data_IF_776690921276
#
_entry.id   IF_776690921276
#
_cell.length_a   1.000
_cell.length_b   1.000
_cell.length_c   1.000
_cell.angle_alpha   90.00
_cell.angle_beta   90.00
_cell.angle_gamma   90.00
#
_symmetry.space_group_name_H-M   'P 1'
#
loop_
_entity.id
_entity.type
_entity.pdbx_description
1 polymer ?
#
# COMPACT_ATOMS: atom_id res chain seq x y z
N UNK A 1 53.17 -2.44 50.37
CA UNK A 1 52.78 -1.13 49.45
C UNK A 1 52.92 -0.97 48.22
N UNK A 2 51.32 -1.83 47.46
CA UNK A 2 51.28 -1.79 46.06
C UNK A 2 50.13 -1.06 45.57
N UNK A 3 50.17 0.19 44.95
CA UNK A 3 48.76 0.93 44.83
C UNK A 3 47.55 0.13 44.00
N UNK A 4 46.28 0.37 44.64
CA UNK A 4 44.83 0.35 43.32
C UNK A 4 44.89 0.36 42.26
N UNK A 5 44.15 -0.63 41.91
CA UNK A 5 43.70 -0.36 40.84
C UNK A 5 42.11 0.30 40.59
N UNK A 6 42.55 1.55 40.39
CA UNK A 6 41.33 2.30 40.47
C UNK A 6 41.23 2.67 38.64
N UNK A 7 39.56 1.95 38.04
CA UNK A 7 38.78 2.44 37.09
C UNK A 7 37.85 1.43 36.66
N UNK A 8 37.47 1.70 37.45
CA UNK A 8 35.65 1.63 36.88
C UNK A 8 35.09 2.19 36.05
N UNK A 9 34.39 1.92 34.69
CA UNK A 9 34.41 2.30 33.61
C UNK A 9 32.80 1.76 33.27
N UNK A 10 31.89 2.27 33.24
CA UNK A 10 30.28 2.13 32.70
C UNK A 10 30.08 3.00 31.71
N UNK A 11 29.94 2.69 30.52
CA UNK A 11 29.30 3.94 29.35
C UNK A 11 30.41 3.93 28.12
N UNK A 12 29.66 3.35 27.46
CA UNK A 12 28.62 3.67 26.56
C UNK A 12 28.57 2.40 25.54
N UNK A 13 27.60 1.84 25.50
CA UNK A 13 26.98 1.24 24.98
C UNK A 13 26.24 2.20 23.90
N UNK A 14 26.83 2.33 22.89
CA UNK A 14 26.24 2.56 21.52
C UNK A 14 25.42 1.48 21.08
N UNK A 15 23.58 1.99 21.31
CA UNK A 15 22.94 2.16 20.52
C UNK A 15 23.63 3.10 19.52
N UNK A 16 24.13 1.35 18.27
CA UNK A 16 23.42 2.46 16.99
C UNK A 16 21.99 2.43 17.03
N UNK A 17 21.36 4.12 16.93
CA UNK A 17 20.36 4.25 16.52
C UNK A 17 19.90 4.07 14.95
N UNK A 18 20.04 3.03 14.88
CA UNK A 18 20.25 2.67 13.28
C UNK A 18 18.65 3.73 12.49
N UNK A 19 18.30 3.98 12.05
CA UNK A 19 17.59 4.69 11.55
C UNK A 19 16.53 4.00 11.29
N UNK A 20 15.33 4.11 11.80
CA UNK A 20 14.17 2.76 10.88
C UNK A 20 14.39 3.13 9.38
N UNK A 21 14.81 1.59 9.46
CA UNK A 21 14.80 1.48 7.44
C UNK A 21 13.35 1.19 7.53
N UNK A 22 13.01 2.01 6.35
CA UNK A 22 11.40 2.02 6.35
C UNK A 22 10.61 0.84 5.30
N UNK A 23 11.58 -0.44 5.48
CA UNK A 23 11.88 -1.82 4.56
C UNK A 23 10.64 -2.93 5.08
N UNK A 24 9.71 -2.76 5.19
CA UNK A 24 8.76 -3.85 5.25
C UNK A 24 7.50 -3.79 4.01
N UNK A 25 7.72 -4.37 2.80
CA UNK A 25 7.12 -4.10 1.82
C UNK A 25 6.05 -3.91 1.83
N UNK A 26 5.25 -3.48 1.21
CA UNK A 26 3.60 -3.87 1.31
C UNK A 26 2.95 -5.04 1.69
N UNK A 27 2.21 -5.51 2.51
CA UNK A 27 1.93 -6.64 2.57
C UNK A 27 0.12 -6.93 1.87
N UNK A 28 0.95 -7.49 0.57
CA UNK A 28 -0.82 -7.51 -0.48
C UNK A 28 -1.69 -8.55 0.07
N UNK A 29 -1.39 -9.35 1.08
CA UNK A 29 -2.29 -10.23 1.67
C UNK A 29 -3.06 -9.37 2.41
N UNK A 30 -2.49 -8.84 3.45
CA UNK A 30 -3.50 -7.91 4.04
C UNK A 30 -4.24 -7.04 3.86
N UNK A 31 -3.64 -5.86 2.59
CA UNK A 31 -4.92 -4.90 1.37
C UNK A 31 -5.82 -6.10 0.88
N UNK A 32 -5.97 -7.11 0.38
CA UNK A 32 -7.03 -8.46 0.30
C UNK A 32 -7.72 -8.36 1.34
N UNK A 33 -7.08 -8.46 2.06
CA UNK A 33 -7.92 -9.38 3.17
C UNK A 33 -8.72 -8.21 3.84
N UNK A 34 -8.16 -6.97 4.37
CA UNK A 34 -9.05 -5.37 4.57
C UNK A 34 -10.13 -5.36 3.58
N UNK A 35 -10.07 -5.49 2.16
CA UNK A 35 -10.50 -5.51 1.07
C UNK A 35 -12.13 -6.16 0.73
N UNK A 36 -11.57 -7.64 1.43
CA UNK A 36 -12.51 -8.32 1.39
C UNK A 36 -13.69 -8.23 2.54
N UNK A 37 -13.10 -7.70 3.56
CA UNK A 37 -13.88 -7.56 4.82
C UNK A 37 -14.91 -6.16 4.26
N UNK A 38 -14.55 -5.67 3.99
CA UNK A 38 -15.12 -4.51 2.79
C UNK A 38 -16.31 -5.21 1.47
N UNK A 39 -16.39 -6.00 2.16
CA UNK A 39 -17.39 -6.89 0.88
C UNK A 39 -16.67 -6.69 -0.59
N UNK A 40 -15.73 -6.93 -0.80
CA UNK A 40 -15.19 -7.10 -2.35
C UNK A 40 -14.53 -8.73 -2.73
N UNK A 41 -14.69 -9.09 -3.28
CA UNK A 41 -14.15 -10.24 -4.02
C UNK A 41 -12.70 -9.83 -4.05
N UNK A 42 -11.57 -10.69 -3.47
CA UNK A 42 -9.92 -10.39 -3.62
C UNK A 42 -9.46 -11.32 -4.49
N UNK A 43 -8.83 -11.34 -5.59
CA UNK A 43 -7.55 -12.32 -5.70
C UNK A 43 -6.05 -11.83 -6.03
N UNK A 44 -5.17 -12.36 -5.10
CA UNK A 44 -3.48 -11.90 -5.29
C UNK A 44 -3.36 -12.76 -7.03
N UNK A 45 -2.47 -11.82 -7.39
CA UNK A 45 -1.70 -12.49 -8.66
C UNK A 45 -0.21 -12.10 -8.29
N UNK A 46 0.84 -13.16 -8.00
CA UNK A 46 1.88 -13.27 -7.45
C UNK A 46 2.83 -12.86 -8.77
N UNK A 47 2.52 -12.44 -10.04
CA UNK A 47 3.09 -12.41 -11.16
C UNK A 47 4.03 -11.13 -11.18
N UNK A 48 5.39 -10.85 -11.36
CA UNK A 48 5.80 -9.32 -11.14
C UNK A 48 5.17 -8.52 -12.05
N UNK A 49 5.11 -7.13 -11.93
CA UNK A 49 4.48 -6.74 -10.25
C UNK A 49 3.34 -7.41 -9.78
N UNK A 50 3.34 -7.94 -8.51
CA UNK A 50 2.48 -8.53 -7.64
C UNK A 50 1.19 -7.64 -7.59
N UNK A 51 -0.09 -8.10 -7.53
CA UNK A 51 -0.83 -7.61 -7.47
C UNK A 51 -2.18 -8.26 -7.27
N UNK A 52 -3.38 -7.12 -6.28
CA UNK A 52 -4.58 -7.63 -6.10
C UNK A 52 -5.06 -7.20 -7.11
N UNK A 53 -5.95 -8.00 -7.33
CA UNK A 53 -7.37 -7.81 -8.45
C UNK A 53 -8.46 -7.67 -7.57
N UNK A 54 -9.50 -6.98 -7.79
CA UNK A 54 -10.74 -6.59 -6.75
C UNK A 54 -12.24 -6.65 -7.67
N UNK A 55 -13.17 -6.67 -7.19
CA UNK A 55 -14.62 -6.87 -7.69
C UNK A 55 -15.67 -6.82 -6.46
N UNK A 56 -17.01 -5.89 -6.82
CA UNK A 56 -17.79 -6.22 -5.90
C UNK A 56 -17.96 -7.19 -5.95
N UNK A 57 -18.55 -7.75 -4.90
CA UNK A 57 -19.18 -8.98 -4.15
C UNK A 57 -20.67 -8.90 -4.76
N UNK A 58 -21.32 -10.19 -4.92
CA UNK A 58 -22.43 -10.68 -6.05
C UNK A 58 -22.51 -9.88 -6.92
N UNK A 59 -21.47 -9.30 -7.83
CA UNK A 59 -21.98 -8.94 -9.32
C UNK A 59 -21.35 -9.82 -10.19
N UNK A 60 -21.55 -11.56 -9.62
CA UNK A 60 -21.42 -12.77 -10.52
C UNK A 60 -20.46 -12.99 -11.03
N UNK A 61 -20.08 -13.51 -12.39
CA UNK A 61 -19.02 -13.87 -13.12
C UNK A 61 -18.22 -12.75 -13.98
N UNK A 62 -19.00 -11.64 -13.35
CA UNK A 62 -18.16 -10.60 -13.91
C UNK A 62 -16.55 -10.61 -13.81
N UNK A 63 -15.73 -9.69 -14.40
CA UNK A 63 -14.01 -9.48 -15.01
C UNK A 63 -13.51 -8.83 -13.39
N UNK A 64 -12.76 -8.96 -13.28
CA UNK A 64 -12.06 -8.13 -12.38
C UNK A 64 -12.16 -6.84 -12.53
N UNK A 65 -12.95 -5.51 -11.91
CA UNK A 65 -12.58 -4.09 -12.24
C UNK A 65 -11.38 -3.05 -11.49
N UNK A 66 -11.45 -3.78 -10.59
CA UNK A 66 -9.82 -3.04 -10.09
C UNK A 66 -8.91 -3.87 -10.06
N UNK A 67 -7.56 -3.10 -10.65
CA UNK A 67 -5.77 -3.80 -10.17
C UNK A 67 -5.24 -3.08 -9.39
N UNK A 68 -4.56 -3.43 -8.19
CA UNK A 68 -3.50 -2.38 -7.43
C UNK A 68 -2.67 -3.23 -6.93
N UNK A 69 -1.22 -2.36 -7.09
CA UNK A 69 0.40 -3.26 -7.07
C UNK A 69 0.91 -2.27 -6.14
N UNK A 70 2.07 -3.08 -6.33
CA UNK A 70 3.30 -2.39 -5.47
C UNK A 70 4.45 -1.59 -7.43
N UNK A 71 4.77 -0.81 -7.54
CA UNK A 71 5.78 -0.22 -8.27
C UNK A 71 7.04 -0.40 -7.92
N UNK A 72 8.42 -1.49 -8.10
CA UNK A 72 9.24 -1.87 -7.90
C UNK A 72 10.33 -1.41 -8.78
N UNK A 73 10.29 -0.53 -9.52
CA UNK A 73 11.03 -0.08 -10.33
C UNK A 73 11.72 1.36 -10.07
N UNK A 74 10.98 1.99 -8.45
CA UNK A 74 11.28 3.39 -8.40
C UNK A 74 11.91 3.39 -7.67
N UNK A 75 12.59 4.55 -7.22
CA UNK A 75 13.67 4.87 -6.32
C UNK A 75 13.02 4.58 -4.79
N UNK A 76 11.80 4.68 -4.76
CA UNK A 76 10.72 5.19 -3.55
C UNK A 76 9.55 4.11 -3.81
N UNK A 77 9.21 3.45 -3.02
CA UNK A 77 8.34 2.57 -2.72
C UNK A 77 6.73 3.35 -3.32
N UNK A 78 6.63 2.64 -4.35
CA UNK A 78 4.84 3.69 -5.19
C UNK A 78 3.90 2.32 -4.99
N UNK A 79 2.58 2.46 -4.86
CA UNK A 79 1.67 1.43 -5.26
C UNK A 79 0.76 2.31 -5.77
N UNK A 80 0.55 1.52 -7.03
CA UNK A 80 -0.70 2.15 -8.60
C UNK A 80 -2.43 1.62 -7.50
N UNK A 81 -3.44 2.32 -8.51
CA UNK A 81 -4.89 1.15 -8.20
C UNK A 81 -5.15 2.09 -9.49
N UNK A 82 -6.12 1.37 -10.47
CA UNK A 82 -7.08 1.74 -11.26
C UNK A 82 -8.00 0.10 -12.05
N UNK A 83 -8.44 0.90 -12.71
CA UNK A 83 -9.22 0.19 -13.52
C UNK A 83 -8.22 -1.30 -14.11
N UNK A 84 -9.12 -2.37 -14.14
CA UNK A 84 -8.40 -3.56 -14.45
C UNK A 84 -8.05 -3.61 -15.85
N UNK A 85 -7.12 -3.93 -16.45
CA UNK A 85 -6.48 -3.44 -18.05
C UNK A 85 -6.54 -2.26 -18.42
N UNK A 86 -6.41 -1.39 -17.62
CA UNK A 86 -6.30 0.00 -18.41
C UNK A 86 -5.00 0.17 -18.00
N UNK A 87 -4.53 1.39 -19.00
CA UNK A 87 -2.93 2.14 -18.63
C UNK A 87 -3.33 3.19 -17.47
N UNK A 88 -4.21 3.26 -17.25
CA UNK A 88 -5.02 4.88 -16.45
C UNK A 88 -4.76 3.83 -15.17
N UNK A 89 -3.76 4.69 -14.38
CA UNK A 89 -3.65 4.26 -12.56
C UNK A 89 -3.43 5.78 -11.63
N UNK A 90 -4.05 5.75 -10.84
CA UNK A 90 -3.61 6.48 -9.34
C UNK A 90 -2.41 5.65 -8.92
N UNK A 91 -1.23 6.28 -8.64
CA UNK A 91 -0.17 6.61 -8.09
C UNK A 91 -0.01 7.11 -6.65
N UNK A 92 -0.04 6.30 -5.43
CA UNK A 92 -0.05 6.63 -3.98
C UNK A 92 1.94 6.39 -3.35
N UNK A 93 1.99 7.90 -3.14
CA UNK A 93 3.18 7.92 -2.44
C UNK A 93 3.23 7.37 -0.74
N UNK A 94 4.54 6.73 -0.45
CA UNK A 94 4.80 6.42 0.55
C UNK A 94 3.24 5.20 1.05
N UNK A 95 2.99 4.47 0.36
CA UNK A 95 2.02 3.28 0.54
C UNK A 95 2.32 2.95 1.63
N UNK A 96 0.46 2.38 2.46
CA UNK A 96 0.46 1.68 3.87
C UNK A 96 -0.92 1.04 3.18
N UNK A 97 -0.56 -0.40 3.61
CA UNK A 97 -1.70 -1.38 3.33
C UNK A 97 -3.11 -0.76 3.87
N UNK A 98 -3.36 0.05 4.56
CA UNK A 98 -4.83 0.27 4.66
C UNK A 98 -5.25 1.80 3.76
N UNK A 99 -4.42 2.78 3.57
CA UNK A 99 -4.61 3.15 2.37
C UNK A 99 -4.73 2.88 1.35
N UNK A 100 -3.91 1.49 0.71
CA UNK A 100 -4.05 0.89 -0.51
C UNK A 100 -5.31 0.26 -0.54
N UNK A 101 -5.91 -0.48 0.50
CA UNK A 101 -6.98 -1.04 0.80
C UNK A 101 -7.91 -0.51 0.47
N UNK A 102 -8.24 0.63 0.94
CA UNK A 102 -9.23 1.82 1.12
C UNK A 102 -9.05 2.41 -0.74
N UNK A 103 -8.43 2.58 -0.85
CA UNK A 103 -8.15 3.08 -2.43
C UNK A 103 -8.85 1.99 -3.10
N UNK A 104 -8.87 0.77 -2.78
CA UNK A 104 -9.14 -0.47 -4.16
C UNK A 104 -10.85 -0.76 -3.78
N UNK A 105 -11.14 -0.27 -2.71
CA UNK A 105 -12.52 -0.02 -1.70
C UNK A 105 -13.36 0.97 -2.89
N UNK A 106 -12.87 2.26 -2.62
CA UNK A 106 -13.43 3.30 -3.58
C UNK A 106 -13.55 3.24 -5.03
N UNK A 107 -12.63 2.51 -5.44
CA UNK A 107 -12.09 2.10 -7.38
C UNK A 107 -12.86 1.26 -7.62
N UNK A 108 -13.70 0.08 -6.74
CA UNK A 108 -14.27 -0.75 -7.10
C UNK A 108 -16.16 -0.34 -6.64
N UNK A 109 -15.85 0.78 -5.66
CA UNK A 109 -17.31 0.83 -5.81
C UNK A 109 -17.70 2.07 -7.05
N UNK A 110 -16.74 2.45 -7.73
CA UNK A 110 -17.68 3.69 -8.94
C UNK A 110 -18.65 2.19 -10.22
N UNK A 111 -19.16 3.44 -10.06
CA UNK A 111 -20.97 2.81 -11.09
C UNK A 111 -20.11 2.94 -12.64
N UNK A 112 -19.08 3.37 -12.87
CA UNK A 112 -18.38 3.25 -14.14
C UNK A 112 -17.09 2.44 -13.37
N UNK A 113 -16.80 1.55 -13.60
CA UNK A 113 -15.33 0.49 -13.11
C UNK A 113 -14.21 1.16 -14.31
N UNK A 114 -14.46 1.54 -15.42
CA UNK A 114 -13.29 1.97 -16.12
C UNK A 114 -13.09 3.93 -15.86
N UNK A 115 -13.46 4.00 -14.82
CA UNK A 115 -13.47 5.70 -14.66
C UNK A 115 -12.06 5.81 -13.60
N UNK A 116 -11.30 6.23 -13.62
CA UNK A 116 -10.54 6.81 -12.07
C UNK A 116 -11.00 7.66 -11.20
N UNK A 117 -10.95 6.92 -9.88
CA UNK A 117 -10.95 8.06 -9.20
C UNK A 117 -10.53 9.55 -9.04
N UNK A 118 -11.46 10.29 -9.24
CA UNK A 118 -11.16 12.11 -8.71
C UNK A 118 -10.44 12.05 -7.77
N UNK A 119 -9.87 13.66 -7.89
CA UNK A 119 -9.32 14.29 -6.49
C UNK A 119 -10.46 14.90 -5.46
N UNK A 120 -11.71 14.87 -5.88
CA UNK A 120 -12.83 15.72 -5.41
C UNK A 120 -13.29 14.43 -4.55
N UNK A 121 -13.64 13.29 -4.99
CA UNK A 121 -13.97 12.05 -4.19
C UNK A 121 -13.14 11.20 -3.37
N UNK A 122 -11.52 10.87 -3.49
CA UNK A 122 -10.94 10.80 -3.06
C UNK A 122 -10.46 11.96 -1.81
N UNK A 123 -10.61 13.31 -1.45
CA UNK A 123 -10.70 14.31 -0.56
C UNK A 123 -12.10 13.91 0.09
N UNK A 124 -12.83 13.78 -0.31
CA UNK A 124 -14.15 13.84 0.46
C UNK A 124 -13.92 12.35 1.05
N UNK A 125 -13.14 11.26 1.03
CA UNK A 125 -13.00 10.01 1.69
C UNK A 125 -11.68 10.25 2.72
N UNK A 126 -11.13 11.62 3.08
CA UNK A 126 -9.82 11.95 3.26
C UNK A 126 -8.43 11.02 3.17
N UNK A 127 -8.49 10.34 1.48
CA UNK A 127 -7.32 9.56 0.97
C UNK A 127 -6.85 10.18 -0.29
N UNK A 128 -6.80 11.67 -0.24
CA UNK A 128 -6.31 12.52 -1.78
C UNK A 128 -4.90 12.37 -1.24
N UNK A 129 -4.76 12.84 0.13
CA UNK A 129 -3.46 12.80 0.62
C UNK A 129 -2.00 11.71 0.07
N UNK A 130 -0.99 12.32 -0.64
CA UNK A 130 -0.20 11.08 -1.42
C UNK A 130 -0.94 10.57 -2.46
N UNK A 131 -2.02 10.77 -2.94
CA UNK A 131 -1.79 10.65 -4.11
C UNK A 131 -1.31 11.15 -5.29
N UNK A 132 -0.82 11.14 -6.59
CA UNK A 132 -0.11 11.62 -7.22
C UNK A 132 -1.70 11.96 -8.39
N UNK A 133 -1.40 13.22 -9.15
CA UNK A 133 -2.85 14.19 -9.54
C UNK A 133 -1.86 14.01 -11.24
N UNK A 134 -1.75 13.35 -12.34
CA UNK A 134 -1.13 13.89 -13.28
C UNK A 134 -1.97 14.41 -14.27
#
# INVERSE_FOLDING_TARGET
MTYSNLFDGPGHNQHDEQPPTPDTPIDLNLVAEIARRAGLDCRLDNQSPAAVHARRAGCGAAAWTVSAGICTDTAVPLAFVGPTNSPRTRLLRNPDERHLAALIVLQALRDDPEELLTHDEAAACGLADGLMWA
#
